data_IF_196497366831
#
_entry.id   IF_196497366831
#
_cell.length_a   1.000
_cell.length_b   1.000
_cell.length_c   1.000
_cell.angle_alpha   90.00
_cell.angle_beta   90.00
_cell.angle_gamma   90.00
#
_symmetry.space_group_name_H-M   'P 1'
#
loop_
_entity.id
_entity.type
_entity.pdbx_description
1 polymer ?
#
# COMPACT_ATOMS: atom_id res chain seq x y z
N UNK A 1 29.62 -31.92 -0.38
CA UNK A 1 28.92 -30.86 -0.23
C UNK A 1 27.29 -30.92 -0.63
N UNK A 2 26.41 -31.07 0.62
CA UNK A 2 25.20 -30.98 -0.20
C UNK A 2 24.78 -29.85 -0.95
N UNK A 3 24.61 -29.54 -1.99
CA UNK A 3 24.10 -28.79 -2.89
C UNK A 3 22.78 -27.71 -2.15
N UNK A 4 23.27 -26.44 -1.37
CA UNK A 4 22.25 -25.57 -0.84
C UNK A 4 21.26 -25.51 -2.09
N UNK A 5 20.39 -25.79 -2.33
CA UNK A 5 19.04 -25.11 -3.21
C UNK A 5 19.09 -23.92 -2.85
N UNK A 6 19.23 -22.70 -3.87
CA UNK A 6 19.97 -21.43 -3.77
C UNK A 6 18.13 -20.98 -3.14
N UNK A 7 17.91 -20.09 -2.15
CA UNK A 7 16.56 -19.65 -1.96
C UNK A 7 15.51 -19.03 -3.23
N UNK A 8 14.35 -19.31 -3.39
CA UNK A 8 13.28 -18.80 -4.23
C UNK A 8 13.17 -17.39 -4.51
N UNK A 9 13.17 -16.63 -5.09
CA UNK A 9 13.07 -15.53 -4.95
C UNK A 9 11.39 -14.90 -5.21
N UNK A 10 10.82 -13.88 -4.29
CA UNK A 10 9.86 -13.51 -3.46
C UNK A 10 8.90 -12.89 -5.12
N UNK A 11 7.48 -13.86 -5.54
CA UNK A 11 7.23 -13.28 -6.75
C UNK A 11 6.04 -12.19 -6.39
N UNK A 12 6.11 -11.67 -4.98
CA UNK A 12 5.70 -10.47 -5.02
C UNK A 12 5.78 -9.51 -4.80
N UNK A 13 7.84 -10.10 -4.47
CA UNK A 13 8.44 -8.57 -5.13
C UNK A 13 8.33 -7.58 -6.37
N UNK A 14 7.73 -6.89 -6.87
CA UNK A 14 7.23 -6.25 -7.79
C UNK A 14 8.14 -6.47 -9.59
N UNK A 15 9.23 -6.53 -9.03
CA UNK A 15 10.22 -6.74 -10.35
C UNK A 15 10.49 -8.36 -10.79
N UNK A 16 9.86 -9.55 -9.79
CA UNK A 16 10.13 -10.83 -9.95
C UNK A 16 8.87 -10.86 -10.61
N UNK A 17 7.70 -10.61 -10.10
CA UNK A 17 6.22 -10.26 -10.52
C UNK A 17 6.29 -10.13 -11.99
N UNK A 18 6.90 -8.87 -12.37
CA UNK A 18 7.14 -8.16 -14.01
C UNK A 18 7.99 -9.03 -14.78
N UNK A 19 8.92 -9.45 -14.10
CA UNK A 19 9.70 -10.68 -15.03
C UNK A 19 9.31 -11.77 -15.26
N UNK A 20 8.31 -12.74 -14.29
CA UNK A 20 8.03 -14.09 -14.44
C UNK A 20 6.92 -13.49 -15.80
N UNK A 21 5.85 -12.64 -15.46
CA UNK A 21 4.77 -12.72 -16.61
C UNK A 21 5.14 -11.97 -17.78
N UNK A 22 6.46 -11.62 -17.79
CA UNK A 22 6.81 -10.99 -19.15
C UNK A 22 7.43 -11.89 -19.67
N UNK A 23 7.77 -13.15 -19.09
CA UNK A 23 8.48 -14.20 -19.85
C UNK A 23 7.85 -15.23 -20.33
N UNK A 24 6.60 -15.16 -19.94
CA UNK A 24 5.44 -16.08 -19.75
C UNK A 24 4.02 -15.45 -19.54
N UNK A 25 3.70 -14.71 -20.86
CA UNK A 25 2.37 -13.80 -21.35
C UNK A 25 1.23 -14.87 -21.08
N UNK A 26 1.32 -16.02 -21.43
CA UNK A 26 0.32 -17.08 -21.11
C UNK A 26 0.01 -17.30 -19.71
N UNK A 27 0.75 -17.15 -18.67
CA UNK A 27 0.52 -17.31 -17.58
C UNK A 27 -0.09 -16.46 -17.14
N UNK A 28 -0.06 -14.57 -16.99
CA UNK A 28 -0.66 -13.69 -17.45
C UNK A 28 -2.00 -13.32 -17.59
N UNK A 29 -2.18 -14.29 -18.98
CA UNK A 29 -3.44 -14.20 -19.32
C UNK A 29 -4.22 -15.47 -18.48
N UNK A 30 -4.10 -16.52 -17.98
CA UNK A 30 -4.60 -17.79 -16.72
C UNK A 30 -5.00 -16.63 -15.80
N UNK A 31 -3.59 -15.86 -15.19
CA UNK A 31 -3.60 -15.14 -13.80
C UNK A 31 -5.40 -14.33 -14.18
N UNK A 32 -5.42 -13.51 -15.19
CA UNK A 32 -6.34 -12.86 -15.60
C UNK A 32 -7.70 -13.46 -15.92
N UNK A 33 -7.68 -14.91 -16.36
CA UNK A 33 -9.26 -15.53 -16.69
C UNK A 33 -9.16 -15.58 -14.95
N UNK A 34 -8.87 -16.04 -14.22
CA UNK A 34 -9.00 -16.67 -12.78
C UNK A 34 -9.60 -15.49 -11.91
N UNK A 35 -8.96 -13.99 -11.94
CA UNK A 35 -9.58 -13.00 -11.39
C UNK A 35 -11.00 -12.64 -11.92
N UNK A 36 -11.26 -13.06 -13.33
CA UNK A 36 -12.13 -12.84 -14.32
C UNK A 36 -12.77 -13.59 -14.60
N UNK A 37 -13.14 -14.82 -13.59
CA UNK A 37 -13.98 -15.98 -14.07
C UNK A 37 -15.22 -16.03 -14.49
N UNK A 38 -16.02 -14.81 -14.16
CA UNK A 38 -17.10 -14.71 -13.98
C UNK A 38 -17.52 -13.98 -15.76
N UNK A 39 -16.82 -14.26 -16.39
CA UNK A 39 -16.58 -13.35 -17.86
C UNK A 39 -15.80 -14.23 -18.71
N UNK A 40 -15.97 -13.89 -20.28
CA UNK A 40 -15.79 -14.57 -21.12
C UNK A 40 -14.37 -15.06 -21.23
N UNK A 41 -13.65 -16.09 -21.15
CA UNK A 41 -11.95 -16.30 -21.50
C UNK A 41 -11.74 -15.58 -22.50
N UNK A 42 -10.38 -15.10 -22.09
CA UNK A 42 -9.75 -14.49 -23.32
C UNK A 42 -8.45 -15.97 -23.23
N UNK A 43 -7.78 -15.57 -24.80
CA UNK A 43 -7.09 -16.71 -25.27
C UNK A 43 -5.20 -16.40 -25.18
N UNK A 44 -5.58 -14.75 -25.25
CA UNK A 44 -4.12 -14.32 -25.82
C UNK A 44 -3.85 -12.79 -25.30
N UNK A 45 -2.81 -12.74 -24.95
CA UNK A 45 -2.48 -11.05 -24.60
C UNK A 45 -1.55 -10.85 -24.83
N UNK A 46 -1.09 -9.40 -25.33
CA UNK A 46 -0.04 -8.76 -26.24
C UNK A 46 0.59 -8.00 -24.83
N UNK A 47 1.77 -8.26 -24.44
CA UNK A 47 2.20 -7.17 -23.47
C UNK A 47 3.37 -5.76 -23.84
N UNK A 48 2.21 -4.63 -23.59
CA UNK A 48 2.81 -3.03 -24.05
C UNK A 48 3.49 -2.53 -23.56
N UNK A 49 4.56 -2.85 -22.54
CA UNK A 49 5.32 -2.63 -21.92
C UNK A 49 6.51 -3.66 -21.03
N UNK A 50 6.83 -4.30 -21.95
CA UNK A 50 8.13 -5.42 -21.29
C UNK A 50 8.92 -5.22 -20.99
N UNK A 51 9.58 -3.89 -21.19
CA UNK A 51 10.60 -3.47 -20.85
C UNK A 51 11.12 -3.21 -19.13
N UNK A 52 11.85 -3.51 -18.72
CA UNK A 52 12.42 -2.75 -17.60
C UNK A 52 13.65 -2.21 -17.39
N UNK A 53 13.70 -0.73 -17.22
CA UNK A 53 15.05 0.02 -16.88
C UNK A 53 15.37 -0.04 -15.68
N UNK A 54 16.78 0.23 -15.73
CA UNK A 54 17.37 0.42 -14.53
C UNK A 54 16.90 1.25 -13.10
N UNK A 55 16.60 2.14 -13.91
CA UNK A 55 15.74 3.18 -13.10
C UNK A 55 14.85 3.18 -12.52
N UNK A 56 13.42 2.24 -13.23
CA UNK A 56 12.60 1.29 -12.92
C UNK A 56 13.59 0.14 -10.86
N UNK A 57 13.99 0.63 -10.59
CA UNK A 57 14.85 -0.39 -9.64
C UNK A 57 14.74 0.45 -8.45
N UNK A 58 15.04 1.80 -8.19
CA UNK A 58 15.38 2.87 -7.40
C UNK A 58 14.38 4.08 -7.32
N UNK A 59 13.60 4.37 -8.23
CA UNK A 59 12.56 5.70 -7.92
C UNK A 59 11.35 5.80 -7.90
N UNK A 60 11.04 6.87 -7.47
CA UNK A 60 9.31 6.73 -6.80
C UNK A 60 8.50 6.89 -8.25
N UNK A 61 8.62 6.97 -9.21
CA UNK A 61 7.93 6.23 -10.26
C UNK A 61 8.05 5.89 -11.63
N UNK A 62 8.09 4.17 -10.58
CA UNK A 62 9.11 3.39 -10.72
C UNK A 62 7.46 2.39 -11.78
N UNK A 63 7.95 1.87 -13.21
CA UNK A 63 6.92 1.21 -14.05
C UNK A 63 7.14 -0.24 -13.92
N UNK A 64 6.75 -0.88 -12.47
CA UNK A 64 6.57 -2.40 -12.90
C UNK A 64 4.92 -2.95 -13.06
N UNK A 65 4.36 -2.18 -13.22
CA UNK A 65 2.87 -2.34 -13.69
C UNK A 65 3.00 -3.42 -14.66
N UNK A 66 2.10 -4.51 -15.15
CA UNK A 66 2.07 -4.88 -16.67
C UNK A 66 1.16 -4.27 -17.37
N UNK A 67 1.32 -3.68 -18.40
CA UNK A 67 0.39 -3.23 -19.46
C UNK A 67 0.32 -4.25 -20.24
N UNK A 68 -0.90 -5.13 -20.63
CA UNK A 68 -1.28 -5.86 -21.41
C UNK A 68 -2.98 -5.67 -22.56
N UNK A 69 -2.62 -6.54 -23.49
CA UNK A 69 -3.80 -5.98 -24.43
C UNK A 69 -4.38 -7.76 -25.23
N UNK A 70 -5.86 -7.62 -24.99
CA UNK A 70 -6.51 -9.31 -25.28
C UNK A 70 -6.58 -8.76 -26.91
N UNK A 71 -6.85 -9.72 -27.06
CA UNK A 71 -7.67 -10.53 -28.72
C UNK A 71 -8.65 -9.37 -28.66
N UNK A 72 -8.99 -8.70 -27.67
CA UNK A 72 -10.53 -7.82 -28.28
C UNK A 72 -10.21 -6.45 -28.41
N UNK A 73 -8.63 -6.35 -27.81
CA UNK A 73 -8.32 -4.70 -27.57
C UNK A 73 -8.59 -4.33 -26.48
N UNK A 74 -8.94 -5.21 -25.10
CA UNK A 74 -9.11 -4.37 -24.07
C UNK A 74 -7.86 -4.25 -23.35
N UNK A 75 -7.48 -3.79 -22.55
CA UNK A 75 -6.13 -3.00 -21.67
C UNK A 75 -6.32 -3.35 -20.54
N UNK A 76 -5.34 -4.22 -19.54
CA UNK A 76 -5.35 -5.00 -18.65
C UNK A 76 -4.21 -4.13 -17.81
N UNK A 77 -4.08 -3.65 -17.03
CA UNK A 77 -2.97 -2.94 -16.04
C UNK A 77 -3.04 -4.02 -14.88
N UNK A 78 -2.35 -4.28 -15.14
CA UNK A 78 -1.81 -5.57 -13.84
C UNK A 78 -1.12 -5.31 -12.37
N UNK A 79 -0.83 -5.23 -11.45
CA UNK A 79 -0.14 -4.49 -10.42
C UNK A 79 0.17 -5.66 -9.21
N UNK A 80 1.72 -5.50 -8.80
CA UNK A 80 1.44 -6.48 -8.09
C UNK A 80 1.79 -5.26 -6.69
N UNK A 81 1.46 -5.23 -5.83
CA UNK A 81 1.20 -3.76 -5.33
C UNK A 81 1.86 -4.53 -3.76
N UNK A 82 3.08 -4.94 -3.20
CA UNK A 82 3.95 -4.60 -1.69
C UNK A 82 3.90 -3.78 -0.73
N UNK A 83 2.72 -3.10 -1.38
CA UNK A 83 2.70 -1.91 0.02
C UNK A 83 1.48 -0.91 -0.27
N UNK A 84 0.85 -0.58 0.93
CA UNK A 84 -0.10 0.63 1.00
C UNK A 84 0.95 1.84 1.24
N UNK A 85 0.44 2.47 -0.36
CA UNK A 85 0.65 4.03 -0.48
C UNK A 85 -0.07 5.31 -0.15
N UNK A 86 0.05 5.65 0.95
CA UNK A 86 -1.52 7.23 0.56
C UNK A 86 -0.55 7.81 0.13
N UNK A 87 -1.82 8.99 -1.13
CA UNK A 87 -2.86 8.42 -1.59
C UNK A 87 -3.48 7.00 -2.14
N UNK A 88 -3.55 5.81 -1.87
CA UNK A 88 -3.74 4.80 -2.82
C UNK A 88 -4.64 5.01 -3.54
N UNK A 89 -5.99 5.08 -3.08
CA UNK A 89 -6.88 5.02 -4.00
C UNK A 89 -7.27 6.19 -5.21
N UNK A 90 -6.64 7.36 -4.68
CA UNK A 90 -6.48 8.50 -6.05
C UNK A 90 -5.22 7.79 -7.17
N UNK A 91 -4.13 7.30 -6.41
CA UNK A 91 -3.01 6.76 -7.32
C UNK A 91 -3.64 6.13 -8.43
N UNK A 92 -4.40 4.71 -7.65
CA UNK A 92 -4.89 3.77 -8.79
C UNK A 92 -5.96 3.96 -9.61
N UNK A 93 -6.95 4.89 -9.01
CA UNK A 93 -7.96 5.66 -10.42
C UNK A 93 -7.18 6.29 -10.98
N UNK A 94 -6.03 7.06 -10.91
CA UNK A 94 -5.29 8.46 -11.50
C UNK A 94 -4.75 7.32 -12.95
N UNK A 95 -4.05 6.23 -12.97
CA UNK A 95 -3.27 5.19 -13.35
C UNK A 95 -4.46 4.28 -14.47
N UNK A 96 -5.35 3.96 -13.99
CA UNK A 96 -6.85 3.64 -14.70
C UNK A 96 -7.40 4.62 -15.53
N UNK A 97 -7.73 5.43 -14.99
CA UNK A 97 -8.38 6.41 -15.94
C UNK A 97 -7.20 7.06 -17.15
N UNK A 98 -6.12 7.17 -16.43
CA UNK A 98 -4.51 7.37 -17.87
C UNK A 98 -4.66 6.37 -18.78
N UNK A 99 -4.83 4.81 -18.51
CA UNK A 99 -4.60 3.93 -19.10
C UNK A 99 -6.10 4.47 -20.19
N UNK A 100 -6.87 4.76 -20.09
CA UNK A 100 -8.00 4.93 -21.02
C UNK A 100 -7.84 6.11 -21.62
N UNK A 101 -7.48 7.26 -20.92
CA UNK A 101 -7.27 8.25 -21.66
C UNK A 101 -5.97 8.17 -22.86
N UNK A 102 -5.24 7.27 -22.70
CA UNK A 102 -4.23 7.08 -23.56
C UNK A 102 -4.31 6.19 -24.82
N UNK A 103 -5.72 5.64 -25.13
CA UNK A 103 -6.21 5.11 -26.32
C UNK A 103 -6.33 6.08 -27.36
N UNK A 104 -6.68 7.29 -27.34
CA UNK A 104 -7.42 7.85 -28.47
C UNK A 104 -5.99 9.15 -28.47
N UNK A 105 -5.88 9.39 -29.87
CA UNK A 105 -5.06 10.85 -30.22
C UNK A 105 -6.06 11.95 -30.57
N UNK A 106 -5.63 13.03 -30.22
CA UNK A 106 -6.28 14.36 -30.91
C UNK A 106 -6.80 13.92 -31.67
N UNK A 107 -8.56 14.65 -31.83
CA UNK A 107 -9.54 14.18 -32.67
C UNK A 107 -9.91 12.51 -33.31
N UNK A 108 -9.82 11.59 -32.51
CA UNK A 108 -10.30 10.13 -32.67
C UNK A 108 -11.56 10.19 -32.65
N UNK A 109 -12.95 9.38 -32.67
CA UNK A 109 -13.95 9.25 -32.13
C UNK A 109 -13.89 8.56 -31.02
N UNK A 110 -14.60 8.95 -29.69
CA UNK A 110 -14.89 7.86 -28.67
C UNK A 110 -15.44 6.90 -28.64
N UNK A 111 -16.26 6.26 -29.46
CA UNK A 111 -16.73 5.18 -29.95
C UNK A 111 -15.17 3.82 -30.15
N UNK A 112 -14.17 4.48 -30.61
CA UNK A 112 -13.08 3.63 -30.56
C UNK A 112 -12.49 3.51 -29.41
N UNK A 113 -12.88 4.01 -27.69
CA UNK A 113 -12.61 3.37 -27.00
C UNK A 113 -12.27 1.40 -26.42
N UNK A 114 -11.46 1.17 -25.94
CA UNK A 114 -11.63 -0.64 -25.56
C UNK A 114 -11.64 -0.17 -23.99
N UNK A 115 -12.45 -1.43 -23.38
CA UNK A 115 -12.29 -1.44 -21.77
C UNK A 115 -10.79 -1.49 -21.14
N UNK A 116 -10.14 -0.73 -20.02
CA UNK A 116 -9.30 -0.90 -19.23
C UNK A 116 -9.94 -1.67 -17.67
N UNK A 117 -9.33 -2.56 -17.69
CA UNK A 117 -9.22 -3.34 -16.34
C UNK A 117 -8.01 -3.27 -15.46
N UNK A 118 -8.41 -2.58 -14.83
CA UNK A 118 -6.93 -2.88 -13.45
C UNK A 118 -7.40 -4.06 -12.53
N UNK A 119 -5.98 -4.96 -12.38
CA UNK A 119 -5.88 -6.01 -11.70
C UNK A 119 -4.91 -5.36 -10.45
N UNK A 120 -5.25 -5.49 -9.35
CA UNK A 120 -4.15 -5.19 -8.15
C UNK A 120 -3.91 -6.64 -7.26
N UNK A 121 -2.99 -6.93 -7.19
CA UNK A 121 -2.64 -7.67 -6.13
C UNK A 121 -2.35 -7.39 -4.67
N UNK A 122 -2.80 -7.05 -3.76
CA UNK A 122 -1.98 -6.65 -2.36
C UNK A 122 -1.80 -7.56 -1.81
N UNK A 123 -0.55 -7.23 -0.87
CA UNK A 123 0.21 -7.93 -0.31
C UNK A 123 0.29 -7.71 1.50
N UNK A 124 -1.16 -6.76 0.84
CA UNK A 124 -1.70 -5.90 2.74
C UNK A 124 -2.79 -6.04 2.40
N UNK A 125 -3.96 -5.72 3.73
CA UNK A 125 -5.52 -5.52 3.98
C UNK A 125 -5.56 -3.68 4.20
N UNK A 126 -6.43 -3.65 2.91
CA UNK A 126 -6.44 -2.28 2.04
C UNK A 126 -8.43 -2.05 3.41
N UNK A 127 -8.99 -3.02 3.15
CA UNK A 127 -10.15 -2.91 3.75
C UNK A 127 -10.02 -3.36 5.14
N UNK A 128 -10.56 -2.99 6.30
CA UNK A 128 -10.66 -3.91 7.60
C UNK A 128 -11.43 -3.41 8.57
N UNK A 129 -12.40 -3.13 7.83
CA UNK A 129 -13.52 -3.14 8.48
C UNK A 129 -14.34 -4.25 8.88
N UNK A 130 -15.17 -4.63 10.21
CA UNK A 130 -15.24 -5.95 10.24
C UNK A 130 -16.46 -6.22 9.48
N UNK A 131 -17.25 -5.34 8.75
CA UNK A 131 -18.06 -6.46 7.54
C UNK A 131 -17.53 -6.45 6.42
N UNK A 132 -16.06 -6.16 6.06
CA UNK A 132 -15.65 -6.14 4.95
C UNK A 132 -14.76 -7.71 5.04
N UNK A 133 -14.60 -7.69 6.41
CA UNK A 133 -13.33 -8.76 6.74
C UNK A 133 -13.19 -10.39 5.95
N UNK A 134 -14.28 -10.56 5.65
CA UNK A 134 -14.65 -11.73 4.80
C UNK A 134 -14.61 -11.82 3.48
N UNK A 135 -14.27 -10.58 2.59
CA UNK A 135 -13.81 -10.57 1.14
C UNK A 135 -12.51 -10.04 1.06
N UNK A 136 -12.00 -11.16 0.20
CA UNK A 136 -10.92 -11.19 -0.46
C UNK A 136 -10.61 -10.33 -1.90
N UNK A 137 -11.37 -10.38 -2.66
CA UNK A 137 -11.81 -10.26 -3.91
C UNK A 137 -12.88 -9.25 -4.27
N UNK A 138 -12.28 -8.21 -4.27
CA UNK A 138 -12.74 -6.73 -4.71
C UNK A 138 -13.21 -6.80 -6.34
N UNK A 139 -14.24 -6.22 -6.61
CA UNK A 139 -14.46 -5.25 -7.93
C UNK A 139 -15.00 -4.31 -7.84
N UNK A 140 -14.32 -2.67 -8.33
CA UNK A 140 -14.89 -1.80 -8.77
C UNK A 140 -15.52 -1.28 -9.82
N UNK A 141 -16.60 -0.95 -10.27
CA UNK A 141 -17.48 -0.34 -11.30
C UNK A 141 -17.82 1.12 -11.35
N UNK A 142 -18.28 1.48 -12.54
CA UNK A 142 -19.45 2.78 -12.41
C UNK A 142 -20.83 2.24 -12.24
N UNK A 143 -21.31 2.31 -10.93
CA UNK A 143 -22.49 1.59 -10.76
C UNK A 143 -23.76 2.37 -10.10
N UNK A 144 -25.13 2.63 -10.39
CA UNK A 144 -25.90 3.73 -10.16
C UNK A 144 -25.68 3.55 -8.49
N UNK A 145 -25.86 4.84 -7.78
CA UNK A 145 -25.73 4.02 -6.53
C UNK A 145 -26.60 3.99 -5.44
N UNK A 146 -28.19 4.22 -6.07
CA UNK A 146 -29.11 3.75 -5.52
C UNK A 146 -29.83 2.11 -6.03
N UNK A 147 -29.23 1.85 -6.96
CA UNK A 147 -29.01 0.54 -7.91
C UNK A 147 -28.02 -0.19 -7.97
N UNK A 148 -27.57 -0.68 -7.52
CA UNK A 148 -25.79 -1.32 -7.47
C UNK A 148 -25.58 -2.46 -8.80
N UNK A 149 -27.29 -2.89 -9.05
CA UNK A 149 -27.29 -4.16 -10.32
C UNK A 149 -27.40 -2.85 -11.48
N UNK A 150 -27.34 -1.70 -11.91
CA UNK A 150 -27.51 -1.02 -13.17
C UNK A 150 -26.06 -0.48 -12.71
N UNK A 151 -25.35 -0.68 -13.89
CA UNK A 151 -24.14 -0.77 -14.45
C UNK A 151 -24.08 0.51 -15.76
N UNK A 152 -23.07 1.75 -15.14
CA UNK A 152 -22.83 2.57 -16.73
C UNK A 152 -21.77 1.80 -17.60
N UNK A 153 -21.59 1.38 -18.57
CA UNK A 153 -20.64 1.05 -19.30
C UNK A 153 -19.74 0.09 -18.58
N UNK A 154 -19.15 -0.83 -19.30
CA UNK A 154 -17.48 -1.64 -18.92
C UNK A 154 -16.32 -0.98 -18.98
N UNK A 155 -16.08 0.16 -19.54
CA UNK A 155 -15.28 1.19 -19.89
C UNK A 155 -14.07 0.70 -18.99
N UNK A 156 -13.95 1.17 -17.26
CA UNK A 156 -13.24 1.05 -16.26
C UNK A 156 -13.78 0.06 -15.06
N UNK A 157 -12.91 -0.82 -14.75
CA UNK A 157 -12.81 -1.77 -14.07
C UNK A 157 -12.00 -1.98 -13.01
N UNK A 158 -12.19 -2.12 -11.67
CA UNK A 158 -10.83 -2.09 -10.93
C UNK A 158 -11.03 -3.77 -10.00
N UNK A 159 -10.23 -4.47 -10.09
CA UNK A 159 -10.31 -5.60 -9.28
C UNK A 159 -9.06 -5.95 -8.22
N UNK A 160 -9.01 -5.71 -7.44
CA UNK A 160 -8.43 -5.95 -5.93
C UNK A 160 -8.32 -7.08 -5.23
N UNK A 161 -6.98 -7.67 -5.20
CA UNK A 161 -7.19 -9.26 -4.56
C UNK A 161 -6.08 -8.66 -3.49
N UNK A 162 -6.70 -8.99 -2.13
CA UNK A 162 -5.85 -9.00 -0.51
C UNK A 162 -5.86 -10.53 -0.44
N UNK A 163 -3.99 -10.31 -0.94
CA UNK A 163 -3.47 -11.81 -0.63
C UNK A 163 -3.23 -12.10 0.68
N UNK A 164 -3.34 -11.81 1.77
CA UNK A 164 -3.57 -12.12 3.11
C UNK A 164 -4.79 -12.80 3.90
N UNK A 165 -6.24 -12.24 2.78
CA UNK A 165 -7.29 -12.81 3.16
C UNK A 165 -7.87 -14.34 2.05
N UNK A 166 -6.40 -15.27 1.73
CA UNK A 166 -6.46 -16.48 1.07
C UNK A 166 -7.80 -16.98 1.64
N UNK A 167 -8.20 -17.64 2.85
CA UNK A 167 -8.62 -18.29 3.30
C UNK A 167 -10.60 -17.57 3.22
N UNK A 168 -10.45 -16.56 2.75
CA UNK A 168 -11.66 -16.22 2.72
C UNK A 168 -11.99 -15.47 1.62
N UNK A 169 -11.17 -16.09 0.31
CA UNK A 169 -11.58 -16.25 -1.19
C UNK A 169 -12.95 -17.66 -1.34
N UNK A 170 -14.15 -17.27 -0.46
CA UNK A 170 -14.62 -18.53 -0.79
C UNK A 170 -15.30 -18.64 -2.70
N UNK A 171 -15.82 -16.88 -2.85
CA UNK A 171 -15.72 -16.94 -4.52
C UNK A 171 -14.89 -16.44 -5.13
N UNK A 172 -13.47 -16.75 -4.67
CA UNK A 172 -12.62 -16.88 -6.07
C UNK A 172 -12.59 -18.30 -7.04
N UNK A 173 -13.16 -18.49 -7.71
CA UNK A 173 -12.75 -19.91 -8.52
C UNK A 173 -11.82 -20.68 -7.74
N UNK A 174 -11.42 -21.99 -7.88
CA UNK A 174 -10.79 -22.72 -7.64
C UNK A 174 -8.86 -22.24 -8.45
N UNK A 175 -9.00 -21.61 -9.42
CA UNK A 175 -8.11 -21.06 -10.77
C UNK A 175 -7.51 -20.25 -9.25
N UNK A 176 -8.23 -18.88 -9.24
CA UNK A 176 -7.49 -17.89 -8.22
C UNK A 176 -7.15 -17.94 -6.74
N UNK A 177 -7.56 -18.87 -6.59
CA UNK A 177 -7.35 -19.46 -4.76
C UNK A 177 -5.92 -20.40 -5.32
N UNK A 178 -5.89 -21.18 -6.25
CA UNK A 178 -4.17 -21.56 -6.76
C UNK A 178 -3.20 -20.64 -6.71
N UNK A 179 -4.00 -19.04 -7.67
CA UNK A 179 -2.63 -18.49 -8.04
C UNK A 179 -2.67 -17.56 -6.74
N UNK A 180 -3.20 -17.28 -5.75
CA UNK A 180 -3.30 -16.95 -4.34
C UNK A 180 -2.28 -17.32 -3.58
N UNK A 181 -2.10 -19.16 -3.67
CA UNK A 181 -1.87 -19.84 -2.73
C UNK A 181 0.17 -19.83 -3.40
N UNK A 182 -0.10 -19.99 -4.55
CA UNK A 182 1.61 -19.25 -5.08
C UNK A 182 2.35 -18.10 -4.39
N UNK A 183 1.43 -17.03 -4.44
CA UNK A 183 1.93 -16.03 -4.08
C UNK A 183 2.39 -16.13 -2.52
N UNK A 184 1.26 -16.58 -1.96
CA UNK A 184 1.87 -16.85 -0.44
C UNK A 184 2.32 -17.90 0.17
N UNK A 185 2.70 -19.08 -0.35
CA UNK A 185 3.59 -20.12 -0.42
C UNK A 185 4.27 -20.63 -0.70
N UNK A 186 4.92 -20.12 -2.40
CA UNK A 186 5.93 -19.82 -2.58
C UNK A 186 7.00 -20.29 -2.73
N UNK A 187 7.51 -20.45 -1.11
CA UNK A 187 8.71 -20.86 -0.53
C UNK A 187 8.44 -22.74 -0.14
N UNK A 188 7.15 -22.90 -0.36
CA UNK A 188 6.46 -24.05 -0.15
C UNK A 188 6.34 -24.97 -1.17
N UNK A 189 7.91 -24.92 -1.87
CA UNK A 189 7.18 -25.68 -3.26
C UNK A 189 6.93 -26.97 -3.67
N UNK A 190 7.42 -27.71 -2.73
CA UNK A 190 6.84 -28.96 -2.70
C UNK A 190 5.52 -28.89 -2.62
N UNK A 191 4.54 -28.61 -1.41
CA UNK A 191 3.39 -28.08 -1.70
C UNK A 191 2.51 -28.33 -2.43
N UNK A 192 2.99 -26.50 -3.06
CA UNK A 192 2.37 -26.39 -4.41
C UNK A 192 3.05 -27.33 -5.41
N UNK A 193 3.65 -27.93 -5.83
CA UNK A 193 3.64 -29.02 -6.70
C UNK A 193 2.71 -29.99 -6.75
N UNK A 194 2.56 -30.28 -5.07
CA UNK A 194 1.64 -31.64 -4.72
C UNK A 194 0.15 -31.11 -4.78
N UNK A 195 -0.39 -30.17 -4.01
CA UNK A 195 -1.62 -29.97 -3.41
C UNK A 195 -2.72 -29.09 -4.33
N UNK A 196 -1.48 -28.30 -5.43
CA UNK A 196 -2.32 -27.42 -6.31
C UNK A 196 -2.71 -27.82 -7.68
N UNK A 197 -3.39 -28.74 -8.03
CA UNK A 197 -3.86 -29.20 -9.31
C UNK A 197 -4.33 -28.10 -10.50
N UNK A 198 -3.60 -26.95 -10.15
CA UNK A 198 -3.84 -26.00 -11.36
C UNK A 198 -2.73 -25.97 -12.16
N UNK A 199 -2.52 -26.79 -13.47
CA UNK A 199 -1.21 -26.43 -14.23
C UNK A 199 -0.63 -25.35 -14.12
N UNK A 200 -1.02 -24.35 -14.82
CA UNK A 200 -0.82 -22.85 -14.44
C UNK A 200 0.28 -22.47 -13.92
N UNK A 201 -0.16 -23.17 -12.08
CA UNK A 201 0.93 -22.15 -11.29
C UNK A 201 1.68 -23.18 -11.06
N UNK A 202 1.54 -24.63 -11.45
CA UNK A 202 3.33 -25.51 -11.37
C UNK A 202 3.82 -25.03 -12.35
N UNK A 203 3.35 -24.22 -13.54
CA UNK A 203 4.39 -23.20 -14.63
C UNK A 203 4.97 -22.34 -13.64
N UNK A 204 4.38 -21.50 -13.64
CA UNK A 204 4.54 -20.41 -12.71
C UNK A 204 5.57 -20.74 -11.70
N UNK A 205 5.16 -21.52 -11.01
CA UNK A 205 6.60 -22.58 -9.94
C UNK A 205 7.47 -22.86 -10.39
N UNK A 206 7.53 -23.63 -11.29
CA UNK A 206 8.74 -24.17 -12.45
C UNK A 206 10.20 -22.55 -13.05
N UNK A 207 8.49 -21.56 -13.35
CA UNK A 207 9.55 -20.81 -14.11
C UNK A 207 10.22 -19.60 -12.63
N UNK A 208 9.46 -19.58 -11.63
CA UNK A 208 9.60 -18.83 -10.43
C UNK A 208 11.34 -19.47 -10.07
N UNK A 209 11.43 -21.12 -10.40
CA UNK A 209 12.89 -21.52 -9.59
C UNK A 209 14.01 -21.32 -10.53
N UNK A 210 13.28 -21.09 -12.31
CA UNK A 210 14.29 -20.59 -13.29
C UNK A 210 14.74 -19.22 -13.02
N UNK A 211 13.60 -18.31 -12.78
CA UNK A 211 14.27 -16.85 -12.49
C UNK A 211 14.83 -16.55 -11.32
N UNK A 212 14.95 -17.99 -10.55
CA UNK A 212 15.62 -17.77 -9.00
C UNK A 212 16.98 -18.34 -9.60
N UNK A 213 17.49 -18.94 -10.22
CA UNK A 213 18.55 -19.48 -10.42
C UNK A 213 19.44 -18.72 -11.21
N UNK A 214 18.60 -17.42 -12.41
CA UNK A 214 19.28 -16.67 -12.75
C UNK A 214 19.61 -15.55 -12.24
N UNK A 215 21.40 -15.14 -12.24
CA UNK A 215 22.24 -14.57 -11.05
C UNK A 215 21.64 -12.74 -11.57
N UNK A 216 21.14 -12.76 -12.86
CA UNK A 216 20.76 -11.10 -13.49
C UNK A 216 19.52 -10.81 -12.80
N UNK A 217 18.13 -11.93 -12.37
CA UNK A 217 17.53 -11.50 -12.32
C UNK A 217 17.48 -11.08 -10.35
N UNK A 218 18.33 -12.15 -10.05
CA UNK A 218 18.24 -12.12 -8.45
C UNK A 218 18.92 -10.81 -8.49
N UNK A 219 20.18 -10.27 -8.48
CA UNK A 219 20.74 -8.70 -8.24
C UNK A 219 19.29 -7.93 -8.65
N UNK A 220 18.87 -7.85 -9.65
CA UNK A 220 17.85 -7.01 -9.80
C UNK A 220 16.76 -6.76 -8.58
N UNK A 221 16.49 -8.44 -8.36
CA UNK A 221 15.56 -8.45 -7.43
C UNK A 221 15.79 -7.82 -5.99
N UNK A 222 17.15 -8.24 -5.67
CA UNK A 222 18.28 -7.75 -4.29
C UNK A 222 18.25 -6.19 -4.75
N UNK A 223 18.20 -5.63 -5.64
CA UNK A 223 18.42 -4.10 -5.10
C UNK A 223 16.98 -3.57 -5.38
N UNK A 224 16.19 -4.42 -6.25
CA UNK A 224 14.69 -3.66 -5.71
C UNK A 224 14.04 -3.62 -4.25
N UNK A 225 14.76 -4.80 -3.61
CA UNK A 225 13.98 -4.99 -1.86
C UNK A 225 14.68 -4.21 -1.34
N UNK A 226 15.77 -4.03 -1.72
CA UNK A 226 17.00 -2.98 -0.89
C UNK A 226 16.05 -1.39 -0.82
N UNK A 227 15.56 -0.91 -2.24
CA UNK A 227 15.42 0.39 -2.81
C UNK A 227 13.81 0.35 -1.36
N UNK A 228 13.07 -0.62 -1.25
CA UNK A 228 12.15 -0.65 -0.77
C UNK A 228 12.16 -0.70 0.59
N UNK A 229 13.02 -1.34 1.34
CA UNK A 229 13.69 -1.02 2.62
C UNK A 229 14.43 0.27 3.18
N UNK A 230 14.86 1.15 2.08
CA UNK A 230 15.42 2.13 2.65
C UNK A 230 14.29 2.75 2.79
N UNK A 231 13.16 3.13 1.64
CA UNK A 231 12.05 3.70 2.06
C UNK A 231 10.76 3.62 2.81
N UNK A 232 11.32 2.47 3.24
CA UNK A 232 10.14 1.82 4.50
C UNK A 232 11.27 2.86 6.21
N UNK A 233 12.47 2.52 5.66
CA UNK A 233 12.80 3.00 6.67
C UNK A 233 13.05 4.84 6.93
N UNK A 234 13.31 5.23 5.57
CA UNK A 234 12.76 6.55 5.31
C UNK A 234 11.22 7.22 5.81
N UNK A 235 10.27 6.58 5.35
CA UNK A 235 9.31 6.76 5.73
C UNK A 235 8.79 6.80 7.49
N UNK A 236 9.90 5.39 7.83
CA UNK A 236 9.29 5.72 9.84
C UNK A 236 9.91 6.51 10.24
N UNK A 237 11.49 7.14 9.71
CA UNK A 237 12.15 8.42 9.98
C UNK A 237 11.46 9.39 10.09
N UNK A 238 10.47 9.74 8.69
CA UNK A 238 9.44 10.93 9.23
C UNK A 238 8.13 11.44 10.13
N UNK A 239 7.92 9.83 9.82
CA UNK A 239 6.57 9.80 11.05
C UNK A 239 7.49 10.18 12.22
N UNK A 240 8.17 9.37 12.64
CA UNK A 240 8.65 9.70 13.95
C UNK A 240 9.45 11.29 14.39
N UNK A 241 10.07 11.35 13.55
CA UNK A 241 9.82 13.38 13.65
C UNK A 241 9.43 14.01 13.79
N UNK A 242 7.92 13.52 12.40
CA UNK A 242 7.11 14.57 12.62
C UNK A 242 5.93 14.34 13.97
N UNK A 243 5.83 13.16 14.44
CA UNK A 243 5.34 13.03 15.93
C UNK A 243 5.98 13.97 16.85
N UNK A 244 7.33 13.67 17.21
CA UNK A 244 8.20 14.38 18.24
C UNK A 244 8.03 15.84 17.72
N UNK A 245 8.61 16.37 16.60
CA UNK A 245 7.63 17.86 16.33
C UNK A 245 5.95 18.01 16.82
N UNK A 246 5.00 17.23 16.65
CA UNK A 246 3.54 17.43 17.03
C UNK A 246 3.83 17.69 18.28
N UNK A 247 4.26 16.66 18.91
CA UNK A 247 4.12 16.99 20.85
C UNK A 247 5.26 18.10 21.60
N UNK A 248 6.03 18.51 20.36
CA UNK A 248 6.92 19.91 20.88
C UNK A 248 5.89 20.75 21.06
N UNK A 249 5.46 21.00 19.75
CA UNK A 249 4.43 22.10 19.93
C UNK A 249 3.20 22.36 20.14
N UNK A 250 2.90 20.85 20.62
CA UNK A 250 2.07 20.94 21.60
C UNK A 250 2.06 21.58 22.70
N UNK A 251 3.36 21.45 23.70
CA UNK A 251 4.07 21.36 24.58
C UNK A 251 4.21 22.83 24.85
N UNK A 252 4.59 23.71 23.95
CA UNK A 252 4.84 25.17 23.48
C UNK A 252 3.64 25.70 23.60
N UNK A 253 2.16 25.35 22.62
CA UNK A 253 1.08 26.37 23.13
C UNK A 253 0.61 25.61 24.19
N UNK A 254 0.62 24.69 25.00
CA UNK A 254 0.14 24.53 26.38
C UNK A 254 0.68 25.65 27.17
N UNK A 255 2.39 25.59 27.45
CA UNK A 255 2.86 26.14 28.22
C UNK A 255 2.24 27.97 27.62
N UNK A 256 2.41 28.26 26.78
CA UNK A 256 1.48 29.61 26.37
C UNK A 256 0.27 29.98 27.25
N UNK A 257 -0.88 28.64 27.14
CA UNK A 257 -1.98 28.87 27.59
C UNK A 257 -1.91 28.90 28.70
N UNK A 258 -1.43 28.34 29.56
CA UNK A 258 -1.55 28.09 31.15
C UNK A 258 -0.47 29.84 31.58
N UNK A 259 0.36 30.18 30.94
CA UNK A 259 0.99 31.24 31.15
C UNK A 259 -0.35 32.71 30.78
N UNK A 260 -0.75 32.62 30.23
CA UNK A 260 -1.75 33.18 30.32
C UNK A 260 -3.13 33.10 31.08
N UNK A 261 -3.34 31.79 31.46
CA UNK A 261 -4.28 31.61 32.28
C UNK A 261 -4.17 32.10 33.98
N UNK A 262 -2.76 32.07 34.16
CA UNK A 262 -1.65 32.44 35.36
C UNK A 262 -1.93 34.05 35.15
N UNK A 263 -1.35 34.86 34.22
CA UNK A 263 -1.63 36.11 34.38
C UNK A 263 -2.49 36.80 34.82
N UNK A 264 -4.18 35.91 33.95
CA UNK A 264 -5.26 36.11 34.35
C UNK A 264 -5.89 36.19 35.82
N UNK A 265 -5.34 35.05 36.06
CA UNK A 265 -5.74 34.86 37.30
C UNK A 265 -5.16 35.36 38.90
N UNK A 266 -3.64 35.67 38.65
CA UNK A 266 -2.96 36.60 39.39
C UNK A 266 -2.97 38.20 38.81
N UNK A 267 -4.07 38.73 38.19
CA UNK A 267 -3.99 40.22 37.95
C UNK A 267 -2.56 40.98 37.68
N UNK A 268 -1.30 39.73 36.98
CA UNK A 268 -0.48 40.62 36.81
C UNK A 268 0.58 39.72 35.86
N UNK A 269 1.21 40.49 35.06
CA UNK A 269 2.13 39.63 34.13
C UNK A 269 3.34 38.60 34.70
N UNK A 270 3.51 37.76 34.53
CA UNK A 270 4.60 36.91 35.13
C UNK A 270 5.80 37.33 34.90
N UNK A 271 6.45 37.19 36.19
CA UNK A 271 7.70 37.25 36.64
C UNK A 271 8.69 36.58 35.18
N UNK A 272 10.18 37.18 35.08
CA UNK A 272 10.93 36.66 34.15
C UNK A 272 11.87 34.94 35.09
N UNK A 273 11.57 35.19 36.36
CA UNK A 273 11.53 33.62 37.11
C UNK A 273 10.25 32.33 36.34
N UNK A 274 9.53 33.08 36.74
CA UNK A 274 8.07 32.43 36.61
C UNK A 274 8.13 31.81 35.15
N UNK A 275 8.21 32.51 34.58
CA UNK A 275 8.60 32.37 32.69
C UNK A 275 9.87 31.55 32.65
N UNK A 276 11.11 31.31 33.07
CA UNK A 276 12.15 30.29 33.31
C UNK A 276 11.46 28.85 33.71
N UNK A 277 10.97 29.03 34.93
CA UNK A 277 10.16 27.79 35.52
C UNK A 277 9.04 27.24 34.32
N UNK A 278 8.47 27.74 33.89
CA UNK A 278 7.56 27.49 33.40
C UNK A 278 8.19 26.78 32.02
N UNK A 279 8.71 27.13 31.28
CA UNK A 279 9.53 26.61 30.39
C UNK A 279 10.69 25.02 30.63
N UNK A 280 10.50 25.20 32.15
CA UNK A 280 11.24 23.46 32.36
C UNK A 280 10.53 22.34 33.10
N UNK A 281 9.01 23.01 33.27
CA UNK A 281 7.74 21.72 33.51
C UNK A 281 7.68 21.24 32.31
N UNK A 282 7.64 19.36 32.50
CA UNK A 282 7.14 18.86 31.66
C UNK A 282 5.49 18.79 31.39
N UNK A 283 5.44 17.70 30.14
CA UNK A 283 3.57 17.97 30.01
C UNK A 283 2.92 17.36 31.23
N UNK A 284 3.21 16.53 31.75
CA UNK A 284 2.36 16.29 32.81
C UNK A 284 2.17 16.95 34.19
N UNK A 285 3.57 17.61 34.44
CA UNK A 285 3.65 18.61 35.26
C UNK A 285 2.84 20.56 35.05
N UNK A 286 2.31 20.53 33.44
CA UNK A 286 1.86 21.32 33.32
C UNK A 286 0.26 21.36 33.41
N UNK A 287 -0.17 19.88 33.09
CA UNK A 287 -1.47 19.41 33.35
C UNK A 287 -1.75 19.80 34.73
N UNK A 288 -0.83 19.03 35.85
CA UNK A 288 -1.34 19.62 37.55
C UNK A 288 -0.98 21.10 38.04
N UNK A 289 -0.41 22.27 36.75
CA UNK A 289 -0.33 23.02 37.12
C UNK A 289 -1.89 23.74 36.75
N UNK A 290 -2.31 22.95 35.49
CA UNK A 290 -3.82 23.97 35.00
C UNK A 290 -4.60 23.23 36.23
N UNK A 291 -4.56 22.61 36.79
CA UNK A 291 -5.72 21.70 37.73
C UNK A 291 -5.40 22.99 39.12
N UNK A 292 -4.23 22.86 39.53
CA UNK A 292 -4.06 23.78 40.57
C UNK A 292 -3.79 24.97 40.95
N UNK A 293 -3.23 25.66 39.42
CA UNK A 293 -4.25 27.00 39.34
C UNK A 293 -5.28 27.89 39.71
N UNK A 294 -6.12 26.56 39.79
CA UNK A 294 -7.60 27.84 40.26
C UNK A 294 -7.58 27.84 41.80
N UNK A 295 -6.82 27.13 42.31
CA UNK A 295 -6.79 27.10 44.03
C UNK A 295 -5.51 28.49 44.44
N UNK A 296 -5.04 29.03 43.34
CA UNK A 296 -3.69 30.25 43.56
C UNK A 296 -4.62 31.40 44.03
N UNK A 297 -4.24 32.26 45.10
CA UNK A 297 -4.61 33.42 45.55
C UNK A 297 -4.01 34.54 44.62
N UNK A 298 -3.09 33.78 45.14
CA UNK A 298 -1.93 35.28 44.76
C UNK A 298 -0.34 34.77 44.52
N UNK A 299 0.24 35.73 43.96
CA UNK A 299 1.96 34.83 43.18
C UNK A 299 2.80 34.29 44.15
N UNK A 300 2.22 34.70 45.35
CA UNK A 300 3.22 33.54 46.45
C UNK A 300 3.00 32.07 46.06
N UNK A 301 1.64 31.52 45.95
CA UNK A 301 1.11 30.31 45.73
C UNK A 301 1.87 29.81 44.28
N UNK A 302 1.78 30.35 43.47
CA UNK A 302 2.80 30.28 41.93
C UNK A 302 4.13 29.63 42.53
N UNK A 303 4.74 30.98 43.26
CA UNK A 303 6.06 30.37 43.63
C UNK A 303 6.08 28.97 44.38
N UNK A 304 5.80 28.88 45.29
CA UNK A 304 5.59 27.70 46.29
C UNK A 304 5.15 26.25 44.88
N UNK A 305 4.30 26.61 44.50
CA UNK A 305 4.26 25.71 44.03
C UNK A 305 5.19 25.01 42.64
N UNK A 306 6.03 26.07 42.24
CA UNK A 306 6.84 26.08 41.27
C UNK A 306 8.44 25.23 42.03
N UNK A 307 8.84 25.96 43.20
CA UNK A 307 9.12 24.87 44.14
C UNK A 307 9.67 23.76 44.37
N UNK A 308 7.97 23.27 44.23
CA UNK A 308 7.58 21.83 44.94
C UNK A 308 7.95 21.08 44.00
N UNK A 309 7.79 21.91 42.75
CA UNK A 309 8.08 20.80 41.20
C UNK A 309 9.69 20.77 40.78
N UNK A 310 10.83 20.92 41.76
CA UNK A 310 12.12 20.90 41.20
C UNK A 310 12.74 19.92 42.28
N UNK A 311 11.77 18.68 42.53
CA UNK A 311 12.36 17.45 43.26
C UNK A 311 12.13 16.23 41.60
#
# INVERSE_FOLDING_TARGET
MPFTQQPLLDPKNDLVFKVLFTTAPQLLCELINAVRHQFPLITAITILNPEIYDEDLQGKFIQLDILAEDEFKRRYNIEMQVRQSDPWSRRSSYYLARTLTSQLEPGDDYALLQPVIGIHLLNFNLFNEADCSEQAHWCFEMRDRTNPAVQLGDELQLHLIELPKIDRLAYGGKALRSWVKFFRHWQEEREIMSAVEYEPVQQAMTLLRHLSADEKTRRRAFVRERALRDERSALAAATAKGVAQGLEQRLIRERQMIARLLERKLAQPLTAYQQEQLERLSFEQLEELAEALFDFANGDDLERWLQQQRH
#
